data_IF_392406257141
#
_entry.id   IF_392406257141
#
_cell.length_a   1.000
_cell.length_b   1.000
_cell.length_c   1.000
_cell.angle_alpha   90.00
_cell.angle_beta   90.00
_cell.angle_gamma   90.00
#
_symmetry.space_group_name_H-M   'P 1'
#
loop_
_entity.id
_entity.type
_entity.pdbx_description
1 polymer ?
#
# COMPACT_ATOMS: atom_id res chain seq x y z
N UNK A 1 -52.86 49.38 0.49
CA UNK A 1 -52.36 48.26 0.96
C UNK A 1 -52.01 48.39 2.51
N UNK A 2 -53.17 47.95 2.96
CA UNK A 2 -52.63 47.56 4.48
C UNK A 2 -51.64 46.56 5.09
N UNK A 3 -50.77 47.17 5.73
CA UNK A 3 -49.88 46.23 6.85
C UNK A 3 -50.45 46.37 8.03
N UNK A 4 -50.30 45.10 8.36
CA UNK A 4 -50.26 44.59 10.28
C UNK A 4 -50.29 43.17 10.51
N UNK A 5 -49.34 42.68 11.64
CA UNK A 5 -49.41 42.26 12.13
C UNK A 5 -49.31 40.40 12.41
N UNK A 6 -47.92 39.73 13.13
CA UNK A 6 -48.15 39.11 14.05
C UNK A 6 -46.41 38.94 14.62
N UNK A 7 -45.96 38.99 15.74
CA UNK A 7 -45.43 38.20 16.94
C UNK A 7 -45.24 37.19 17.28
N UNK A 8 -43.50 37.17 17.88
CA UNK A 8 -43.57 36.62 18.92
C UNK A 8 -42.07 35.94 18.77
N UNK A 9 -41.00 36.61 19.71
CA UNK A 9 -40.80 35.39 20.82
C UNK A 9 -39.46 34.77 20.63
N UNK A 10 -38.48 34.36 20.85
CA UNK A 10 -37.83 34.18 22.53
C UNK A 10 -36.65 34.18 22.35
N UNK A 11 -35.96 35.93 23.33
CA UNK A 11 -35.34 35.92 24.82
C UNK A 11 -34.45 34.83 25.20
N UNK A 12 -33.37 35.17 25.64
CA UNK A 12 -32.30 34.48 26.17
C UNK A 12 -31.72 33.04 25.27
N UNK A 13 -30.40 32.91 25.69
CA UNK A 13 -29.32 33.26 26.89
C UNK A 13 -27.58 33.01 26.82
N UNK A 14 -27.48 34.35 26.89
CA UNK A 14 -26.03 34.55 27.80
C UNK A 14 -25.02 33.88 27.50
N UNK A 15 -23.70 33.46 27.32
CA UNK A 15 -22.60 33.39 28.23
C UNK A 15 -21.46 33.72 26.87
N UNK A 16 -20.24 34.22 27.58
CA UNK A 16 -19.48 33.98 27.31
C UNK A 16 -18.34 34.80 26.08
N UNK A 17 -17.71 35.72 26.29
CA UNK A 17 -16.41 36.38 25.65
C UNK A 17 -15.29 35.47 26.42
N UNK A 18 -15.04 34.63 25.16
CA UNK A 18 -13.76 33.40 25.53
C UNK A 18 -13.51 33.10 24.28
N UNK A 19 -13.53 34.14 23.45
CA UNK A 19 -12.72 33.71 21.71
C UNK A 19 -10.83 32.93 22.05
N UNK A 20 -11.12 31.81 22.56
CA UNK A 20 -9.76 31.32 22.40
C UNK A 20 -9.90 31.19 20.68
N UNK A 21 -9.26 31.49 19.82
CA UNK A 21 -8.61 31.73 18.49
C UNK A 21 -8.22 30.08 18.60
N UNK A 22 -8.84 28.80 18.31
CA UNK A 22 -7.92 27.80 18.25
C UNK A 22 -7.32 27.71 17.29
N UNK A 23 -6.13 27.74 16.87
CA UNK A 23 -5.80 27.76 15.94
C UNK A 23 -6.16 26.70 14.63
N UNK A 24 -7.26 27.28 13.79
CA UNK A 24 -7.73 26.17 12.68
C UNK A 24 -6.14 25.37 12.58
N UNK A 25 -6.15 24.07 12.77
CA UNK A 25 -4.79 23.20 12.56
C UNK A 25 -5.82 23.33 10.79
N UNK A 26 -5.04 23.49 9.98
CA UNK A 26 -5.21 23.03 8.61
C UNK A 26 -5.28 21.88 8.22
N UNK A 27 -6.10 20.64 8.71
CA UNK A 27 -5.65 19.37 8.50
C UNK A 27 -5.13 19.18 7.33
N UNK A 28 -4.27 18.49 7.53
CA UNK A 28 -2.96 18.13 6.31
C UNK A 28 -4.37 17.21 5.51
N UNK A 29 -4.07 17.30 4.39
CA UNK A 29 -5.25 16.49 3.67
C UNK A 29 -4.84 14.67 3.73
N UNK A 30 -5.12 13.97 4.35
CA UNK A 30 -5.26 13.10 4.34
C UNK A 30 -4.87 12.23 3.30
N UNK A 31 -3.95 11.70 3.01
CA UNK A 31 -4.05 10.86 1.33
C UNK A 31 -4.61 9.64 1.39
N UNK A 32 -5.53 9.40 0.62
CA UNK A 32 -6.36 8.52 0.82
C UNK A 32 -5.66 7.51 0.44
N UNK A 33 -6.00 6.06 1.31
CA UNK A 33 -4.92 4.96 0.77
C UNK A 33 -5.74 3.70 1.52
N UNK A 34 -5.31 2.62 0.22
CA UNK A 34 -5.94 1.28 -0.03
C UNK A 34 -4.73 0.73 0.22
N UNK A 35 -5.27 -0.65 1.07
CA UNK A 35 -4.32 -1.68 1.38
C UNK A 35 -5.02 -3.15 0.78
N UNK A 36 -4.32 -4.15 -0.21
CA UNK A 36 -4.50 -5.58 -0.68
C UNK A 36 -3.51 -6.44 -0.06
N UNK A 37 -4.19 -7.84 0.23
CA UNK A 37 -3.47 -8.69 0.29
C UNK A 37 -4.01 -9.95 -0.48
N UNK A 38 -2.63 -10.13 -1.24
CA UNK A 38 -2.98 -11.47 -2.39
C UNK A 38 -2.61 -12.59 -1.45
N UNK A 39 -3.00 -13.96 -2.01
CA UNK A 39 -2.20 -15.29 -1.86
C UNK A 39 -2.25 -15.56 -3.32
N UNK A 40 -0.56 -15.60 -3.88
CA UNK A 40 0.10 -15.82 -4.90
C UNK A 40 0.67 -17.32 -4.76
N UNK A 41 0.11 -18.22 -5.40
CA UNK A 41 0.91 -19.59 -5.99
C UNK A 41 2.47 -19.24 -6.35
N UNK A 42 2.79 -20.02 -6.01
CA UNK A 42 4.50 -19.63 -6.89
C UNK A 42 4.84 -20.91 -6.97
N UNK A 43 5.93 -21.78 -8.29
CA UNK A 43 6.45 -22.80 -8.15
C UNK A 43 6.88 -23.80 -6.92
N UNK A 44 6.07 -25.14 -6.69
CA UNK A 44 6.92 -25.98 -5.88
C UNK A 44 8.95 -26.07 -5.54
N UNK A 45 9.31 -26.32 -4.67
CA UNK A 45 10.35 -26.12 -4.46
C UNK A 45 11.13 -25.33 -4.00
N UNK A 46 10.44 -24.10 -4.73
CA UNK A 46 11.26 -22.64 -4.75
C UNK A 46 11.24 -22.24 -3.24
N UNK A 47 9.93 -22.25 -2.38
CA UNK A 47 10.14 -21.89 -0.93
C UNK A 47 10.46 -23.06 0.05
N UNK A 48 11.00 -22.47 1.44
CA UNK A 48 11.42 -23.59 2.27
C UNK A 48 10.25 -24.28 2.72
N UNK A 49 10.33 -24.90 3.54
CA UNK A 49 8.83 -25.98 4.57
C UNK A 49 8.02 -26.22 3.57
N UNK A 50 8.23 -26.60 2.14
CA UNK A 50 7.46 -27.10 1.53
C UNK A 50 5.96 -26.31 0.87
N UNK A 51 6.28 -24.82 1.32
CA UNK A 51 5.23 -23.50 0.84
C UNK A 51 5.34 -23.57 -0.99
N UNK A 52 4.47 -23.19 -1.13
CA UNK A 52 3.84 -23.15 -2.49
C UNK A 52 3.02 -21.62 -2.43
N UNK A 53 2.94 -21.05 -1.61
CA UNK A 53 2.14 -19.71 -1.64
C UNK A 53 3.06 -18.50 -0.89
N UNK A 54 2.62 -17.43 -1.38
CA UNK A 54 3.18 -15.86 -0.40
C UNK A 54 2.02 -15.32 -0.49
N UNK A 55 1.90 -14.85 0.45
CA UNK A 55 0.96 -13.48 0.80
C UNK A 55 2.09 -12.14 0.57
N UNK A 56 1.30 -11.81 -0.46
CA UNK A 56 1.93 -10.28 -0.89
C UNK A 56 0.75 -9.19 -0.59
N UNK A 57 1.27 -7.84 0.03
CA UNK A 57 0.66 -6.75 0.46
C UNK A 57 0.68 -5.44 0.03
N UNK A 58 -0.35 -5.04 -1.12
CA UNK A 58 -0.32 -4.30 -1.95
C UNK A 58 -0.68 -2.88 -1.02
N UNK A 59 -0.24 -1.72 -0.49
CA UNK A 59 -0.29 -0.40 -0.53
C UNK A 59 -0.21 0.59 -1.57
N UNK A 60 -1.48 1.00 -1.97
CA UNK A 60 -1.67 2.22 -2.76
C UNK A 60 -1.77 3.21 -2.20
N UNK A 61 -1.36 4.77 -2.47
CA UNK A 61 -1.49 5.59 -2.04
C UNK A 61 -1.95 6.70 -2.80
N UNK A 62 -2.96 7.81 -2.75
CA UNK A 62 -3.87 7.90 -4.09
C UNK A 62 -4.40 7.50 -5.29
N UNK A 63 -5.27 6.88 -4.55
CA UNK A 63 -5.29 5.50 -5.61
C UNK A 63 -6.59 6.15 -6.99
N UNK A 64 -6.31 6.10 -8.15
CA UNK A 64 -6.68 6.37 -9.66
C UNK A 64 -7.18 5.57 -10.03
N UNK A 65 -8.32 5.54 -10.56
CA UNK A 65 -9.10 4.61 -11.58
C UNK A 65 -8.01 4.02 -12.96
N UNK A 66 -7.84 5.24 -13.76
CA UNK A 66 -6.74 4.63 -14.50
C UNK A 66 -5.74 4.07 -14.67
N UNK A 67 -5.12 3.75 -13.20
CA UNK A 67 -3.90 2.99 -12.90
C UNK A 67 -4.20 1.72 -12.30
N UNK A 68 -5.31 1.66 -11.88
CA UNK A 68 -5.93 0.31 -11.67
C UNK A 68 -4.99 -1.43 -11.95
N UNK A 69 -4.84 -0.94 -13.24
CA UNK A 69 -4.20 -2.19 -13.61
C UNK A 69 -3.10 -2.64 -13.19
N UNK A 70 -2.13 -1.42 -12.27
CA UNK A 70 -1.07 -1.81 -12.17
C UNK A 70 -1.11 -2.81 -10.18
N UNK A 71 -1.82 -2.59 -9.79
CA UNK A 71 -2.43 -3.27 -8.31
C UNK A 71 -3.27 -4.50 -8.11
N UNK A 72 -3.63 -4.33 -9.57
CA UNK A 72 -4.51 -6.24 -10.06
C UNK A 72 -3.87 -7.29 -9.63
N UNK A 73 -4.35 -8.17 -9.26
CA UNK A 73 -4.02 -9.47 -8.72
C UNK A 73 -3.33 -9.84 -9.87
N UNK A 74 -3.53 -9.87 -11.06
CA UNK A 74 -2.96 -10.41 -12.26
C UNK A 74 -1.55 -9.96 -12.18
N UNK A 75 -1.30 -8.71 -12.10
CA UNK A 75 0.25 -7.56 -11.86
C UNK A 75 0.79 -7.72 -11.06
N UNK A 76 0.13 -7.86 -9.30
CA UNK A 76 1.16 -8.68 -8.38
C UNK A 76 1.86 -9.97 -8.67
N UNK A 77 0.65 -10.76 -9.06
CA UNK A 77 0.99 -12.41 -9.41
C UNK A 77 2.78 -12.50 -9.96
N UNK A 78 2.62 -11.57 -11.38
CA UNK A 78 3.39 -11.89 -11.96
C UNK A 78 4.53 -10.97 -11.63
N UNK A 79 4.62 -10.42 -10.97
CA UNK A 79 5.49 -9.16 -9.88
C UNK A 79 6.60 -10.27 -8.72
N UNK A 80 5.54 -11.05 -8.13
CA UNK A 80 5.65 -11.73 -6.87
C UNK A 80 6.42 -13.22 -7.30
N UNK A 81 6.27 -13.93 -8.44
CA UNK A 81 6.82 -14.95 -9.36
C UNK A 81 7.97 -14.56 -10.03
N UNK A 82 8.37 -13.28 -10.88
CA UNK A 82 9.26 -12.97 -11.60
C UNK A 82 10.11 -12.71 -10.14
N UNK A 83 10.34 -12.16 -8.94
CA UNK A 83 11.24 -12.59 -7.76
C UNK A 83 11.62 -13.68 -7.30
N UNK A 84 10.36 -14.55 -7.35
CA UNK A 84 9.95 -15.48 -6.63
C UNK A 84 10.51 -17.06 -7.16
N UNK A 85 10.21 -16.94 -8.31
CA UNK A 85 10.16 -18.48 -9.21
C UNK A 85 11.62 -17.90 -9.81
N UNK A 86 12.33 -16.61 -9.82
CA UNK A 86 13.70 -17.20 -10.81
C UNK A 86 14.87 -16.44 -9.61
N UNK A 87 14.47 -17.33 -8.29
CA UNK A 87 15.18 -16.82 -6.68
C UNK A 87 16.44 -15.51 -7.23
N UNK A 88 15.88 -14.06 -7.40
CA UNK A 88 16.32 -12.94 -7.63
C UNK A 88 16.58 -12.45 -6.01
N UNK A 89 17.56 -12.87 -5.72
CA UNK A 89 18.11 -11.96 -4.87
C UNK A 89 18.77 -10.65 -4.77
N UNK A 90 18.48 -10.28 -6.13
CA UNK A 90 19.20 -8.82 -6.44
C UNK A 90 18.01 -7.92 -6.70
N UNK A 91 17.76 -6.72 -6.91
CA UNK A 91 17.09 -6.00 -7.27
C UNK A 91 16.58 -6.73 -8.75
N UNK A 92 15.21 -6.00 -9.49
CA UNK A 92 14.70 -6.35 -10.39
C UNK A 92 13.70 -5.51 -10.81
N UNK A 93 13.25 -5.11 -12.11
CA UNK A 93 12.15 -4.40 -12.22
C UNK A 93 10.73 -5.88 -13.34
N UNK A 94 9.93 -5.29 -12.78
CA UNK A 94 9.09 -6.21 -13.70
C UNK A 94 7.45 -5.39 -13.56
N UNK A 95 6.57 -5.40 -14.52
CA UNK A 95 5.45 -4.81 -14.92
C UNK A 95 5.58 -3.45 -14.38
N UNK A 96 6.74 -2.86 -14.51
CA UNK A 96 6.92 -1.53 -14.23
C UNK A 96 7.31 -1.08 -12.34
N UNK A 97 7.48 -2.22 -11.80
CA UNK A 97 7.95 -2.07 -10.33
C UNK A 97 9.24 -2.37 -10.68
N UNK A 98 9.85 -1.23 -9.89
CA UNK A 98 11.13 -1.75 -9.46
C UNK A 98 11.17 -2.37 -7.84
N UNK A 99 11.56 -3.76 -7.83
CA UNK A 99 11.88 -4.49 -7.01
C UNK A 99 13.23 -4.38 -5.93
N UNK A 100 13.19 -4.30 -4.66
CA UNK A 100 14.38 -4.30 -3.95
C UNK A 100 14.27 -5.70 -2.77
N UNK A 101 15.10 -6.89 -3.39
CA UNK A 101 14.68 -7.12 -1.78
C UNK A 101 16.15 -6.80 -0.87
N UNK A 102 15.52 -7.46 0.70
CA UNK A 102 16.59 -7.17 1.53
C UNK A 102 16.41 -8.70 2.45
N UNK A 103 17.88 -9.02 2.47
CA UNK A 103 18.00 -10.21 3.08
C UNK A 103 18.19 -10.48 4.74
N UNK A 104 17.42 -10.91 5.11
CA UNK A 104 17.09 -10.97 6.47
C UNK A 104 18.79 -11.83 7.40
N UNK A 105 19.47 -10.89 7.60
CA UNK A 105 20.60 -11.89 7.74
C UNK A 105 21.81 -11.91 7.08
N UNK A 106 22.65 -12.17 7.03
CA UNK A 106 24.30 -12.31 6.30
C UNK A 106 23.78 -13.77 5.22
N UNK A 107 24.94 -13.01 4.34
CA UNK A 107 25.26 -14.08 2.64
C UNK A 107 24.01 -15.56 2.71
N UNK A 108 23.73 -16.00 3.87
CA UNK A 108 22.59 -17.08 3.83
C UNK A 108 21.23 -17.02 4.29
N UNK A 109 21.38 -15.88 4.48
CA UNK A 109 19.77 -15.74 5.04
C UNK A 109 18.50 -16.23 4.16
N UNK A 110 17.68 -17.32 4.75
CA UNK A 110 16.75 -18.39 4.37
C UNK A 110 15.48 -17.62 3.92
N UNK A 111 15.55 -16.27 4.34
CA UNK A 111 14.42 -15.29 4.33
C UNK A 111 14.90 -13.97 3.49
N UNK A 112 13.68 -13.82 2.06
CA UNK A 112 14.04 -12.56 1.43
C UNK A 112 12.67 -11.76 1.54
N UNK A 113 12.92 -10.32 2.03
CA UNK A 113 11.39 -9.46 1.97
C UNK A 113 11.94 -8.37 0.45
N UNK A 114 10.70 -8.46 0.08
CA UNK A 114 11.10 -8.05 -1.31
C UNK A 114 10.08 -6.48 -0.72
N UNK A 115 10.23 -5.65 -1.60
CA UNK A 115 9.69 -4.49 -1.49
C UNK A 115 9.70 -3.78 -3.05
N UNK A 116 8.67 -3.60 -4.09
CA UNK A 116 8.52 -3.53 -5.18
C UNK A 116 7.86 -2.02 -5.09
N UNK A 117 8.11 -0.88 -5.68
CA UNK A 117 7.89 0.46 -6.03
C UNK A 117 7.35 0.32 -7.67
N UNK A 118 6.20 0.77 -7.81
CA UNK A 118 5.68 1.27 -9.32
C UNK A 118 6.69 2.67 -9.74
N UNK A 119 7.56 2.56 -10.74
CA UNK A 119 8.36 3.49 -11.14
C UNK A 119 7.70 3.88 -12.79
N UNK A 120 7.56 5.20 -13.13
CA UNK A 120 7.05 5.42 -14.05
C UNK A 120 5.47 5.52 -14.70
N UNK A 121 4.69 5.90 -13.50
CA UNK A 121 3.44 6.32 -13.03
C UNK A 121 3.84 7.79 -13.13
N UNK A 122 3.41 8.63 -14.41
CA UNK A 122 2.68 10.33 -14.46
C UNK A 122 1.83 10.52 -13.81
N UNK A 123 1.38 9.78 -12.31
CA UNK A 123 0.69 9.86 -11.67
C UNK A 123 0.99 10.01 -10.31
N UNK A 124 0.52 10.85 -9.23
CA UNK A 124 0.37 10.88 -8.45
C UNK A 124 -0.05 9.45 -7.29
N UNK A 125 -0.61 8.45 -7.89
CA UNK A 125 -0.70 7.05 -7.58
C UNK A 125 0.37 6.80 -7.12
N UNK A 126 0.91 6.15 -6.46
CA UNK A 126 2.08 5.78 -5.40
C UNK A 126 1.84 4.07 -5.27
N UNK A 127 2.28 2.97 -5.69
CA UNK A 127 1.96 1.63 -5.47
C UNK A 127 2.98 0.60 -4.88
N UNK A 128 3.08 0.36 -3.40
CA UNK A 128 4.22 -0.21 -3.05
C UNK A 128 3.35 -2.04 -2.96
N UNK A 129 4.27 -3.04 -3.51
CA UNK A 129 3.81 -3.78 -3.23
C UNK A 129 5.21 -4.95 -1.86
N UNK A 130 4.71 -5.35 -0.92
CA UNK A 130 5.85 -5.72 -0.32
C UNK A 130 5.69 -7.24 -0.04
N UNK A 131 6.24 -8.50 -0.13
CA UNK A 131 6.15 -10.34 0.30
C UNK A 131 7.40 -10.52 0.63
N UNK A 132 7.23 -11.49 1.64
CA UNK A 132 8.21 -11.96 2.43
C UNK A 132 8.42 -13.64 1.81
N UNK A 133 9.74 -14.00 0.76
CA UNK A 133 9.88 -15.24 0.62
C UNK A 133 11.00 -16.02 1.50
N UNK A 134 10.60 -16.72 2.09
CA UNK A 134 11.77 -18.34 2.97
C UNK A 134 11.91 -18.85 1.73
N UNK A 135 13.64 -18.25 1.18
CA UNK A 135 13.89 -19.85 0.16
C UNK A 135 14.41 -20.82 0.56
N UNK A 136 14.61 -22.06 0.04
CA UNK A 136 15.79 -22.94 0.81
C UNK A 136 17.01 -22.51 0.69
N UNK A 137 17.64 -23.26 1.74
CA UNK A 137 19.43 -22.46 1.46
C UNK A 137 19.62 -23.40 0.21
N UNK A 138 20.65 -22.83 -0.66
CA UNK A 138 21.35 -24.03 -1.42
C UNK A 138 21.59 -25.04 -1.02
N UNK A 139 21.14 -26.39 -1.11
CA UNK A 139 21.67 -27.66 -0.89
C UNK A 139 23.10 -27.80 -1.70
N UNK A 140 24.24 -27.77 -0.77
CA UNK A 140 25.31 -28.57 -1.49
C UNK A 140 25.27 -29.61 -1.46
N UNK A 141 25.05 -29.74 -3.19
CA UNK A 141 25.40 -31.05 -3.81
C UNK A 141 26.69 -31.51 -4.01
#
# INVERSE_FOLDING_TARGET
MPDIRKAAAAAAVIAGLGAVAAPATAGAATIPTQSHTYHIAVKPGVLAGGQNQITANVKVANPQANVRRFWSRSTVQQVVRDGVDNNLQKPYMSQGFRCTPTLDGAMNASTARFTCKLQGADTPTTVTVTFTAPYLPPTAN
#
